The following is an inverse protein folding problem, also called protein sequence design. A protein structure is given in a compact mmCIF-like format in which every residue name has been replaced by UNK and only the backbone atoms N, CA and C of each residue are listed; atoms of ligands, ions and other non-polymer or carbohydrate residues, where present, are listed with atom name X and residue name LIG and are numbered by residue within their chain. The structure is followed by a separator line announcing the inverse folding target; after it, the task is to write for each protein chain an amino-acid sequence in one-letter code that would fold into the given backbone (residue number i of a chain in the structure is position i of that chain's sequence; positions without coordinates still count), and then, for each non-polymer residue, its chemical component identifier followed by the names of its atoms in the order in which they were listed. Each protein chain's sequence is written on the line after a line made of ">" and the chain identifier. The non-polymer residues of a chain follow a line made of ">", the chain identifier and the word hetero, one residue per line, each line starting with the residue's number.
data_IF_871721150803
#
_entry.id   IF_871721150803
#
_cell.length_a   1.000
_cell.length_b   1.000
_cell.length_c   1.000
_cell.angle_alpha   90.00
_cell.angle_beta   90.00
_cell.angle_gamma   90.00
#
_symmetry.space_group_name_H-M   'P 1'
#
loop_
_entity.id
_entity.type
_entity.pdbx_description
1 polymer ?
#
# COMPACT_ATOMS: atom_id res chain seq x y z
N UNK A 1 -9.80 12.43 61.84
CA UNK A 1 -9.81 13.47 60.57
C UNK A 1 -8.81 12.51 59.57
N UNK A 2 -10.27 12.29 58.68
CA UNK A 2 -9.90 11.25 57.82
C UNK A 2 -9.89 12.49 56.41
N UNK A 3 -8.71 12.59 55.52
CA UNK A 3 -8.38 13.50 54.40
C UNK A 3 -9.14 12.12 53.37
N UNK A 4 -10.15 12.71 52.62
CA UNK A 4 -10.35 12.11 52.11
C UNK A 4 -9.92 12.95 50.14
N UNK A 5 -8.92 11.69 49.80
CA UNK A 5 -8.08 11.77 48.59
C UNK A 5 -9.03 11.76 47.35
N UNK A 6 -9.78 12.86 46.32
CA UNK A 6 -10.92 12.30 45.75
C UNK A 6 -9.53 11.82 44.35
N UNK A 7 -10.32 11.15 43.82
CA UNK A 7 -9.01 10.29 42.58
C UNK A 7 -9.06 11.10 41.78
N UNK A 8 -7.59 11.08 40.42
CA UNK A 8 -7.54 11.48 39.85
C UNK A 8 -7.94 11.24 38.14
N UNK A 9 -8.58 10.66 37.86
CA UNK A 9 -8.98 9.74 36.49
C UNK A 9 -9.50 11.12 35.87
N UNK A 10 -10.27 12.12 36.44
CA UNK A 10 -11.12 13.15 35.97
C UNK A 10 -10.79 13.64 35.35
N UNK A 11 -9.57 14.01 34.87
CA UNK A 11 -8.85 15.36 33.41
C UNK A 11 -9.04 14.87 32.44
N UNK A 12 -8.74 13.01 32.70
CA UNK A 12 -8.38 13.02 30.59
C UNK A 12 -9.33 11.87 29.79
N UNK A 13 -10.81 12.45 30.46
CA UNK A 13 -11.95 12.04 29.82
C UNK A 13 -12.22 12.80 28.74
N UNK A 14 -12.22 14.06 28.91
CA UNK A 14 -12.41 15.07 28.07
C UNK A 14 -12.34 15.76 26.61
N UNK A 15 -11.33 15.08 26.32
CA UNK A 15 -10.77 15.79 24.81
C UNK A 15 -11.16 14.74 23.73
N UNK A 16 -11.40 13.57 24.10
CA UNK A 16 -12.78 13.08 23.07
C UNK A 16 -14.04 12.97 22.90
N UNK A 17 -14.81 13.95 23.57
CA UNK A 17 -15.57 14.68 23.12
C UNK A 17 -15.95 15.51 21.69
N UNK A 18 -16.58 14.45 20.87
CA UNK A 18 -16.93 14.73 19.54
C UNK A 18 -17.08 16.05 19.22
N UNK A 19 -15.83 16.52 18.23
CA UNK A 19 -16.13 17.22 17.34
C UNK A 19 -17.05 16.23 16.49
N UNK A 20 -18.21 17.38 16.32
CA UNK A 20 -19.42 16.57 15.20
C UNK A 20 -18.44 17.17 14.19
N UNK A 21 -18.07 15.84 13.35
CA UNK A 21 -17.70 15.91 11.95
C UNK A 21 -18.44 16.45 11.22
N UNK A 22 -18.76 17.18 10.36
CA UNK A 22 -20.22 17.83 9.83
C UNK A 22 -19.39 17.28 8.62
N UNK A 23 -19.82 16.04 7.58
CA UNK A 23 -20.06 15.09 7.05
C UNK A 23 -20.92 15.91 6.11
N UNK A 24 -20.22 17.23 5.29
CA UNK A 24 -20.99 18.07 4.39
C UNK A 24 -21.85 17.07 3.70
N UNK A 25 -23.28 16.97 3.44
CA UNK A 25 -23.97 16.09 2.59
C UNK A 25 -23.44 16.69 1.18
N UNK A 26 -22.96 15.52 0.59
CA UNK A 26 -22.56 15.55 -1.09
C UNK A 26 -24.26 15.62 -1.87
N UNK A 27 -24.94 16.38 -2.06
CA UNK A 27 -26.01 16.71 -2.57
C UNK A 27 -25.91 17.29 -3.96
N UNK A 28 -25.24 16.75 -4.97
CA UNK A 28 -24.45 16.83 -6.50
C UNK A 28 -23.27 16.42 -6.79
N UNK A 29 -23.23 15.67 -7.49
CA UNK A 29 -22.10 14.88 -8.06
C UNK A 29 -22.15 15.03 -9.31
N UNK A 30 -21.18 16.10 -10.18
CA UNK A 30 -20.71 16.57 -11.14
C UNK A 30 -19.76 15.60 -12.52
N UNK A 31 -19.98 14.99 -13.30
CA UNK A 31 -19.25 13.94 -13.79
C UNK A 31 -18.24 15.51 -14.52
N UNK A 32 -17.15 14.92 -14.49
CA UNK A 32 -15.75 15.69 -15.29
C UNK A 32 -15.09 14.91 -16.54
N UNK A 33 -14.95 15.02 -16.98
CA UNK A 33 -14.16 14.41 -18.23
C UNK A 33 -12.64 15.25 -17.98
N UNK A 34 -11.83 14.27 -17.42
CA UNK A 34 -10.44 14.28 -17.32
C UNK A 34 -10.39 13.62 -18.45
N UNK A 35 -9.20 14.61 -18.95
CA UNK A 35 -7.67 13.36 -19.60
C UNK A 35 -6.70 12.95 -19.01
N UNK A 36 -6.88 11.85 -18.58
CA UNK A 36 -6.06 11.11 -17.76
C UNK A 36 -5.15 10.18 -18.62
N UNK A 37 -3.58 10.23 -18.78
CA UNK A 37 -3.06 9.52 -19.00
C UNK A 37 -2.70 8.10 -18.90
N UNK A 38 -2.92 7.20 -20.16
CA UNK A 38 -2.57 6.14 -19.52
C UNK A 38 -1.04 5.63 -19.44
N UNK A 39 -1.06 4.76 -18.94
CA UNK A 39 0.52 4.43 -18.05
C UNK A 39 0.61 2.98 -18.75
N UNK A 40 1.96 2.77 -20.23
CA UNK A 40 2.28 1.70 -20.82
C UNK A 40 3.57 1.98 -20.00
N UNK A 41 4.03 2.02 -19.07
CA UNK A 41 5.21 2.20 -18.37
C UNK A 41 5.46 0.84 -17.89
N UNK A 42 6.89 0.74 -18.24
CA UNK A 42 7.51 -0.95 -17.74
C UNK A 42 8.42 -0.02 -16.24
N UNK A 43 8.78 -1.97 -15.78
CA UNK A 43 9.71 -1.47 -14.80
C UNK A 43 11.12 -1.26 -15.18
N UNK A 44 11.87 -0.49 -14.00
CA UNK A 44 13.35 -0.26 -14.52
C UNK A 44 14.25 -1.15 -15.09
N UNK A 45 14.81 -1.07 -15.86
CA UNK A 45 15.75 -2.33 -16.27
C UNK A 45 16.27 -2.60 -15.36
N UNK A 46 16.80 -3.84 -15.32
CA UNK A 46 17.92 -4.94 -14.71
C UNK A 46 17.47 -6.14 -14.27
N UNK A 47 18.44 -7.03 -13.44
CA UNK A 47 18.39 -8.34 -13.19
C UNK A 47 17.34 -8.51 -12.86
N UNK A 48 16.44 -9.47 -13.15
CA UNK A 48 14.98 -9.74 -12.87
C UNK A 48 13.53 -9.01 -13.38
N UNK A 49 14.28 -7.52 -14.74
CA UNK A 49 12.75 -6.82 -14.63
C UNK A 49 11.83 -7.83 -16.16
N UNK A 50 12.79 -8.65 -16.47
CA UNK A 50 11.54 -9.57 -17.56
C UNK A 50 10.81 -10.23 -16.86
N UNK A 51 11.22 -11.02 -16.01
CA UNK A 51 9.95 -11.62 -14.89
C UNK A 51 9.11 -10.87 -14.27
N UNK A 52 9.46 -10.15 -13.71
CA UNK A 52 8.71 -9.16 -13.05
C UNK A 52 7.47 -7.74 -14.38
N UNK A 53 8.06 -7.34 -15.35
CA UNK A 53 7.19 -7.53 -16.66
C UNK A 53 6.40 -8.50 -17.20
N UNK A 54 6.62 -9.44 -17.00
CA UNK A 54 5.82 -10.33 -17.81
C UNK A 54 4.85 -10.83 -17.19
N UNK A 55 5.03 -10.89 -15.69
CA UNK A 55 3.99 -11.55 -14.07
C UNK A 55 3.03 -10.30 -13.95
N UNK A 56 3.66 -9.57 -13.76
CA UNK A 56 2.73 -8.11 -13.20
C UNK A 56 1.86 -7.01 -13.44
N UNK A 57 2.46 -6.98 -14.68
CA UNK A 57 1.57 -5.93 -15.59
C UNK A 57 0.15 -6.44 -15.83
N UNK A 58 -0.38 -7.82 -15.91
CA UNK A 58 -1.25 -7.95 -16.66
C UNK A 58 -2.49 -7.60 -15.72
N UNK A 59 -2.07 -6.81 -14.35
CA UNK A 59 -3.13 -6.58 -13.29
C UNK A 59 -3.70 -5.17 -12.78
N UNK A 60 -2.02 -5.03 -13.21
CA UNK A 60 -2.19 -3.47 -12.76
C UNK A 60 -0.64 -2.49 -13.25
N UNK A 61 -0.66 -1.40 -13.58
CA UNK A 61 0.43 -0.52 -13.92
C UNK A 61 1.90 -0.88 -13.05
N UNK A 62 3.07 -0.58 -13.94
CA UNK A 62 4.16 -0.61 -13.06
C UNK A 62 4.46 0.27 -11.91
N UNK A 63 3.75 1.32 -12.21
CA UNK A 63 3.79 2.73 -10.98
C UNK A 63 3.08 2.41 -9.53
N UNK A 64 1.77 1.30 -9.09
CA UNK A 64 1.59 1.12 -8.83
C UNK A 64 2.27 0.23 -7.78
N UNK A 65 3.21 -0.71 -8.40
CA UNK A 65 4.36 -1.34 -7.41
C UNK A 65 5.72 -0.22 -7.08
N UNK A 66 6.14 0.78 -8.38
CA UNK A 66 7.18 1.84 -8.04
C UNK A 66 7.13 3.08 -6.77
N UNK A 67 5.64 2.78 -6.52
CA UNK A 67 5.06 3.74 -5.57
C UNK A 67 4.44 3.51 -4.41
N UNK A 68 5.04 2.06 -4.01
CA UNK A 68 5.07 1.90 -2.75
C UNK A 68 5.99 2.32 -2.38
N UNK A 69 6.05 2.14 -0.71
CA UNK A 69 6.99 2.62 0.56
C UNK A 69 8.13 1.45 0.04
N UNK A 70 9.58 2.01 0.19
CA UNK A 70 10.42 0.89 0.36
C UNK A 70 10.22 -0.20 1.47
N UNK A 71 10.59 -1.51 1.49
CA UNK A 71 10.16 -2.56 2.17
C UNK A 71 11.35 -3.15 2.46
N UNK A 72 11.25 -4.04 3.09
CA UNK A 72 12.54 -5.09 3.38
C UNK A 72 12.11 -6.66 2.45
N UNK A 73 13.39 -7.65 2.71
CA UNK A 73 12.88 -8.76 1.86
C UNK A 73 11.68 -9.54 1.90
N UNK A 74 11.34 -9.20 3.14
CA UNK A 74 10.55 -10.36 3.99
C UNK A 74 9.03 -9.96 3.29
N UNK A 75 9.01 -8.18 3.44
CA UNK A 75 7.32 -7.88 3.34
C UNK A 75 7.32 -7.58 2.10
N UNK A 76 8.36 -7.93 0.88
CA UNK A 76 7.98 -8.16 -0.61
C UNK A 76 7.78 -9.47 -1.08
N UNK A 77 8.56 -10.63 -0.35
CA UNK A 77 8.43 -11.78 -0.18
C UNK A 77 6.37 -11.84 -0.01
N UNK A 78 6.01 -11.26 1.03
CA UNK A 78 4.67 -11.50 1.61
C UNK A 78 3.47 -10.75 0.14
N UNK A 79 4.36 -9.73 -0.28
CA UNK A 79 3.67 -8.71 -1.46
C UNK A 79 3.48 -10.04 -2.40
N UNK A 80 4.38 -10.11 -2.57
CA UNK A 80 4.61 -11.39 -4.00
C UNK A 80 3.63 -12.47 -3.56
N UNK A 81 3.42 -12.88 -2.51
CA UNK A 81 3.36 -14.50 -1.93
C UNK A 81 1.88 -14.17 -1.80
N UNK A 82 1.08 -12.79 -1.61
CA UNK A 82 -0.10 -12.21 -1.99
C UNK A 82 -0.88 -12.23 -3.70
N UNK A 83 0.07 -11.78 -4.25
CA UNK A 83 -0.10 -11.75 -5.68
C UNK A 83 -0.29 -13.53 -6.00
N UNK A 84 0.32 -14.12 -5.81
CA UNK A 84 0.25 -15.11 -6.09
C UNK A 84 -1.09 -15.93 -5.18
N UNK A 85 -1.74 -16.80 -4.59
CA UNK A 85 -2.36 -16.34 -3.43
C UNK A 85 -3.54 -16.62 -3.33
N UNK A 86 -3.75 -15.07 -2.99
CA UNK A 86 -5.00 -14.10 -2.90
C UNK A 86 -5.73 -13.81 -4.54
N UNK A 87 -4.96 -13.58 -4.88
CA UNK A 87 -4.94 -12.96 -6.60
C UNK A 87 -4.51 -13.63 -8.07
N UNK A 88 -4.52 -14.85 -8.03
CA UNK A 88 -4.03 -15.86 -8.71
C UNK A 88 -3.15 -15.37 -9.48
N UNK A 89 -2.20 -14.23 -9.13
CA UNK A 89 -0.78 -14.03 -10.26
C UNK A 89 -1.01 -15.32 -10.92
N UNK A 90 -0.32 -15.74 -11.66
CA UNK A 90 0.32 -16.89 -12.77
C UNK A 90 1.60 -16.97 -12.56
N UNK A 91 2.28 -16.67 -11.69
CA UNK A 91 3.67 -16.48 -11.26
C UNK A 91 4.66 -18.16 -10.91
N UNK A 92 5.61 -18.32 -11.70
CA UNK A 92 6.49 -19.60 -11.32
C UNK A 92 7.10 -19.22 -9.96
N UNK A 93 7.17 -20.68 -9.12
CA UNK A 93 8.70 -20.01 -8.34
C UNK A 93 9.92 -19.42 -8.69
N UNK A 94 10.40 -19.91 -9.70
CA UNK A 94 11.55 -18.93 -10.24
C UNK A 94 11.18 -17.94 -10.37
N UNK A 95 10.14 -17.23 -10.95
CA UNK A 95 10.02 -15.66 -11.61
C UNK A 95 9.66 -15.56 -9.61
N UNK A 96 8.67 -16.12 -8.96
CA UNK A 96 8.74 -15.17 -7.68
C UNK A 96 9.84 -14.57 -6.62
N UNK A 97 10.78 -15.17 -7.17
CA UNK A 97 12.27 -15.44 -6.74
C UNK A 97 12.82 -14.43 -7.12
N UNK A 98 12.88 -14.49 -8.50
CA UNK A 98 13.32 -12.98 -9.13
C UNK A 98 13.04 -11.82 -8.95
N UNK A 99 11.84 -12.09 -9.28
CA UNK A 99 10.81 -10.62 -8.81
C UNK A 99 10.97 -10.13 -7.32
N UNK A 100 11.46 -10.82 -5.82
CA UNK A 100 11.66 -10.10 -4.84
C UNK A 100 13.27 -9.99 -4.94
N UNK A 101 13.97 -10.24 -5.53
CA UNK A 101 15.25 -10.18 -5.73
C UNK A 101 15.61 -8.87 -6.68
N UNK A 102 14.18 -8.64 -7.28
CA UNK A 102 14.39 -7.05 -8.65
C UNK A 102 13.70 -6.16 -7.47
N UNK A 103 12.53 -6.13 -6.54
CA UNK A 103 11.93 -5.60 -5.32
C UNK A 103 12.59 -4.94 -4.66
N UNK A 104 13.86 -5.58 -4.20
CA UNK A 104 14.58 -5.92 -2.82
C UNK A 104 15.58 -5.02 -3.41
N UNK A 105 15.91 -4.90 -4.77
CA UNK A 105 17.03 -4.49 -5.28
C UNK A 105 16.83 -2.78 -5.79
N UNK A 106 15.50 -2.93 -6.19
CA UNK A 106 14.71 -1.25 -6.22
C UNK A 106 14.36 -0.68 -5.89
N UNK A 107 13.16 -1.09 -4.37
CA UNK A 107 12.34 -0.38 -3.83
C UNK A 107 12.58 -1.18 -2.02
N UNK A 108 13.87 -1.78 -2.11
CA UNK A 108 14.11 -2.36 -0.62
C UNK A 108 14.24 -1.12 0.25
N UNK A 109 14.19 -1.53 1.44
CA UNK A 109 14.92 -0.65 3.10
C UNK A 109 16.28 -1.22 2.61
N UNK A 110 17.19 -0.14 3.27
CA UNK A 110 19.03 -0.29 3.45
C UNK A 110 19.02 -1.25 4.10
#
# INVERSE_FOLDING_TARGET
>A
MLRAVLPMPAVLGLILLLHPGHAATITTLKSLKLDVPTSDAMFPAGPGSDAINNNCLACHSADHVLNQPSLSREAWQEVVNKMITAYKAPVSPDDAKAIVDYLVRTKGTS
#
